data_IF_379609466810
#
_entry.id   IF_379609466810
#
_cell.length_a   1.000
_cell.length_b   1.000
_cell.length_c   1.000
_cell.angle_alpha   90.00
_cell.angle_beta   90.00
_cell.angle_gamma   90.00
#
_symmetry.space_group_name_H-M   'P 1'
#
loop_
_entity.id
_entity.type
_entity.pdbx_description
1 polymer ?
#
# COMPACT_ATOMS: atom_id res chain seq x y z
N UNK A 1 10.90 73.63 -9.98
CA UNK A 1 9.91 72.80 -9.65
C UNK A 1 10.30 71.59 -10.68
N UNK A 2 10.79 70.11 -9.78
CA UNK A 2 10.79 69.21 -10.64
C UNK A 2 10.69 67.83 -9.45
N UNK A 3 9.57 67.38 -9.89
CA UNK A 3 9.70 65.72 -8.65
C UNK A 3 10.58 64.80 -9.36
N UNK A 4 11.46 64.37 -8.38
CA UNK A 4 12.15 62.84 -8.41
C UNK A 4 11.16 61.67 -7.72
N UNK A 5 10.97 61.16 -9.13
CA UNK A 5 10.10 59.75 -8.63
C UNK A 5 11.03 58.52 -8.08
N UNK A 6 10.63 58.21 -7.10
CA UNK A 6 11.78 56.72 -6.24
C UNK A 6 11.19 55.76 -6.02
N UNK A 7 11.00 55.06 -6.68
CA UNK A 7 10.05 53.57 -7.00
C UNK A 7 9.91 52.64 -5.82
N UNK A 8 8.89 52.15 -5.39
CA UNK A 8 8.18 51.36 -4.50
C UNK A 8 8.67 49.94 -4.83
N UNK A 9 9.84 48.86 -4.57
CA UNK A 9 10.41 48.12 -4.42
C UNK A 9 9.69 46.89 -3.97
N UNK A 10 8.90 46.34 -4.78
CA UNK A 10 7.89 45.28 -4.47
C UNK A 10 8.61 44.10 -4.18
N UNK A 11 8.92 43.85 -3.04
CA UNK A 11 9.83 42.30 -2.45
C UNK A 11 8.52 40.79 -2.71
N UNK A 12 8.87 40.37 -4.23
CA UNK A 12 8.67 39.50 -4.33
C UNK A 12 8.61 38.51 -3.52
N UNK A 13 7.77 38.03 -2.10
CA UNK A 13 7.94 36.51 -1.54
C UNK A 13 7.70 35.41 -2.50
N UNK A 14 8.79 35.07 -2.77
CA UNK A 14 8.49 33.43 -3.08
C UNK A 14 8.60 32.28 -2.17
N UNK A 15 7.04 32.00 -1.87
CA UNK A 15 6.94 30.92 -1.53
C UNK A 15 7.24 30.26 -2.25
N UNK A 16 8.01 29.44 -1.26
CA UNK A 16 8.66 28.00 -1.77
C UNK A 16 7.80 27.23 -1.50
N UNK A 17 7.25 26.72 -2.65
CA UNK A 17 5.90 25.32 -2.39
C UNK A 17 6.73 24.11 -2.22
N UNK A 18 7.22 23.74 -1.29
CA UNK A 18 7.59 22.30 -0.58
C UNK A 18 6.91 21.19 -0.96
N UNK A 19 6.94 20.69 -2.08
CA UNK A 19 6.06 19.64 -2.35
C UNK A 19 6.56 18.62 -1.33
N UNK A 20 5.62 18.52 -0.21
CA UNK A 20 5.84 17.06 0.85
C UNK A 20 5.25 16.06 -0.40
N UNK A 21 5.92 15.02 -0.31
CA UNK A 21 5.56 14.01 -0.52
C UNK A 21 4.19 13.64 0.03
N UNK A 22 2.89 12.81 -0.23
CA UNK A 22 1.98 12.59 0.34
C UNK A 22 1.67 11.32 0.84
N UNK A 23 1.46 11.38 2.44
CA UNK A 23 1.62 10.36 3.21
C UNK A 23 0.89 9.34 2.30
N UNK A 24 1.51 7.37 2.41
CA UNK A 24 0.45 6.46 2.12
C UNK A 24 -0.76 6.28 3.14
N UNK A 25 -1.66 6.82 2.67
CA UNK A 25 -3.42 6.64 3.28
C UNK A 25 -4.07 5.47 2.97
N UNK A 26 -3.72 5.13 1.70
CA UNK A 26 -4.94 4.05 1.22
C UNK A 26 -4.72 3.97 -0.10
N UNK A 27 -5.92 3.46 -0.48
CA UNK A 27 -5.80 2.76 -1.97
C UNK A 27 -7.47 1.84 -2.28
N UNK A 28 -8.13 2.26 -3.12
CA UNK A 28 -8.96 1.54 -3.88
C UNK A 28 -10.27 1.88 -3.04
N UNK A 29 -10.48 3.29 -2.39
CA UNK A 29 -12.02 3.35 -1.59
C UNK A 29 -11.73 3.08 0.11
N UNK A 30 -10.19 2.33 0.21
CA UNK A 30 -9.80 2.01 1.72
C UNK A 30 -9.29 2.97 2.30
N UNK A 31 -8.71 3.03 2.89
CA UNK A 31 -7.81 3.86 4.20
C UNK A 31 -7.10 2.76 5.03
N UNK A 32 -6.17 3.14 5.18
CA UNK A 32 -5.22 2.21 6.20
C UNK A 32 -5.50 2.72 7.51
N UNK A 33 -5.95 1.62 8.45
CA UNK A 33 -6.10 2.41 10.10
C UNK A 33 -7.83 2.34 9.78
N UNK A 34 -8.75 2.40 9.09
CA UNK A 34 -9.75 2.46 9.12
C UNK A 34 -10.31 1.19 9.33
N UNK A 35 -11.46 1.20 10.14
CA UNK A 35 -12.30 0.10 10.59
C UNK A 35 -13.13 -0.99 9.77
N UNK A 36 -12.66 -2.19 9.41
CA UNK A 36 -13.45 -2.99 8.61
C UNK A 36 -14.04 -3.87 8.77
N UNK A 37 -15.51 -3.87 8.96
CA UNK A 37 -16.39 -5.03 9.68
C UNK A 37 -16.67 -6.17 8.26
N UNK A 38 -15.61 -7.62 8.79
CA UNK A 38 -15.51 -9.14 8.47
C UNK A 38 -16.71 -9.21 7.83
N UNK A 39 -17.94 -8.96 8.00
CA UNK A 39 -19.31 -9.23 7.80
C UNK A 39 -19.78 -8.65 6.53
N UNK A 40 -19.38 -7.48 6.26
CA UNK A 40 -19.70 -6.79 5.02
C UNK A 40 -18.70 -7.22 3.36
N UNK A 41 -17.85 -8.56 3.90
CA UNK A 41 -17.03 -8.70 3.15
C UNK A 41 -17.63 -9.47 1.63
N UNK A 42 -17.67 -9.54 0.57
CA UNK A 42 -18.04 -9.67 -0.60
C UNK A 42 -17.19 -11.19 -0.68
N UNK A 43 -16.63 -11.70 -0.34
CA UNK A 43 -15.62 -12.80 -0.37
C UNK A 43 -14.69 -13.04 0.87
N UNK A 44 -13.97 -14.06 0.90
CA UNK A 44 -12.72 -14.55 1.88
C UNK A 44 -11.80 -15.07 1.21
N UNK A 45 -10.29 -15.00 1.01
CA UNK A 45 -9.25 -16.00 0.92
C UNK A 45 -8.63 -15.85 2.29
N UNK A 46 -7.61 -16.66 1.99
CA UNK A 46 -6.58 -16.63 3.37
C UNK A 46 -4.69 -16.44 2.35
N UNK A 47 -4.41 -15.96 3.45
CA UNK A 47 -2.28 -16.69 2.83
C UNK A 47 -2.07 -17.65 3.45
N UNK A 48 -0.88 -17.62 2.50
CA UNK A 48 -0.20 -19.24 3.45
C UNK A 48 0.31 -19.44 4.74
N UNK A 49 -0.05 -17.72 4.88
CA UNK A 49 -0.13 -18.67 7.33
C UNK A 49 -1.01 -18.48 7.75
N UNK A 50 -2.68 -18.88 6.98
CA UNK A 50 -3.94 -18.39 7.63
C UNK A 50 -4.27 -17.14 7.81
N UNK A 51 -3.44 -16.41 7.29
CA UNK A 51 -3.68 -14.88 7.61
C UNK A 51 -5.21 -15.08 6.73
N UNK A 52 -6.19 -14.18 7.28
CA UNK A 52 -7.73 -14.10 6.38
C UNK A 52 -7.74 -12.92 5.90
N UNK A 53 -8.15 -12.97 4.54
CA UNK A 53 -8.24 -11.66 3.82
C UNK A 53 -9.47 -11.64 3.46
N UNK A 54 -10.44 -10.44 3.34
CA UNK A 54 -11.59 -10.31 3.11
C UNK A 54 -11.41 -9.34 1.84
N UNK A 55 -12.24 -9.54 0.46
CA UNK A 55 -12.92 -9.33 -0.48
C UNK A 55 -13.64 -8.13 -0.24
N UNK A 56 -13.53 -6.91 -0.71
CA UNK A 56 -14.42 -5.99 -0.96
C UNK A 56 -14.52 -5.34 -2.63
N UNK A 57 -15.28 -4.92 -2.86
CA UNK A 57 -15.45 -3.69 -3.61
C UNK A 57 -14.84 -2.43 -3.85
N UNK A 58 -14.16 -1.83 -5.23
CA UNK A 58 -12.94 -0.96 -4.79
C UNK A 58 -14.33 0.32 -4.97
N UNK A 59 -14.00 1.54 -4.76
CA UNK A 59 -14.58 2.77 -4.91
C UNK A 59 -14.14 3.02 -6.52
N UNK A 60 -12.58 3.26 -6.68
CA UNK A 60 -11.70 3.11 -7.25
C UNK A 60 -11.17 2.20 -7.94
N UNK A 61 -11.29 1.77 -9.25
CA UNK A 61 -10.51 0.83 -9.76
C UNK A 61 -9.30 1.06 -10.71
N UNK A 62 -8.73 0.10 -10.66
CA UNK A 62 -7.22 -0.02 -11.79
C UNK A 62 -7.39 -1.02 -12.62
N UNK A 63 -6.99 -0.56 -13.90
CA UNK A 63 -7.07 -1.65 -15.49
C UNK A 63 -6.35 -2.61 -15.20
N UNK A 64 -5.81 -3.09 -14.04
CA UNK A 64 -4.55 -4.01 -13.99
C UNK A 64 -5.11 -4.75 -12.70
N UNK A 65 -6.30 -5.01 -11.72
CA UNK A 65 -6.65 -5.70 -10.90
C UNK A 65 -8.08 -5.75 -10.81
N UNK A 66 -8.31 -6.96 -10.71
CA UNK A 66 -9.75 -7.50 -10.98
C UNK A 66 -10.38 -8.28 -9.45
N UNK A 67 -9.45 -8.76 -8.17
CA UNK A 67 -9.30 -8.70 -7.13
C UNK A 67 -9.13 -7.75 -6.20
N UNK A 68 -9.80 -7.83 -4.73
CA UNK A 68 -9.45 -6.58 -4.29
C UNK A 68 -9.78 -7.12 -2.29
N UNK A 69 -8.73 -7.12 -1.64
CA UNK A 69 -8.69 -7.69 -0.23
C UNK A 69 -8.34 -6.22 0.56
N UNK A 70 -8.96 -6.58 2.01
CA UNK A 70 -8.15 -5.87 2.89
C UNK A 70 -7.76 -7.18 3.84
N UNK A 71 -6.60 -6.79 4.67
CA UNK A 71 -6.59 -7.68 6.26
C UNK A 71 -6.47 -6.96 7.14
N UNK A 72 -6.85 -6.94 8.19
CA UNK A 72 -7.41 -6.48 9.34
C UNK A 72 -6.67 -7.10 10.92
N UNK A 73 -6.79 -6.16 11.66
CA UNK A 73 -6.36 -6.45 13.19
C UNK A 73 -7.18 -7.54 13.87
N UNK A 74 -7.42 -8.60 14.09
CA UNK A 74 -7.96 -9.56 14.74
C UNK A 74 -8.69 -9.10 15.66
N UNK A 75 -8.61 -8.25 16.64
CA UNK A 75 -9.69 -8.01 17.90
C UNK A 75 -10.24 -6.52 17.01
N UNK A 76 -9.46 -5.41 16.40
CA UNK A 76 -9.75 -4.10 16.46
C UNK A 76 -10.81 -3.82 15.17
N UNK A 77 -10.38 -4.72 14.39
CA UNK A 77 -10.57 -4.72 12.48
C UNK A 77 -10.30 -3.57 12.14
N UNK A 78 -9.24 -3.08 12.27
CA UNK A 78 -8.43 -1.98 11.58
C UNK A 78 -7.91 -2.45 10.41
N UNK A 79 -7.68 -1.72 8.93
CA UNK A 79 -6.85 -2.54 8.10
C UNK A 79 -5.94 -2.00 8.22
N UNK A 80 -4.63 -3.05 7.86
CA UNK A 80 -2.84 -2.86 8.25
C UNK A 80 -2.64 -3.18 7.00
N UNK A 81 -3.61 -3.46 5.87
CA UNK A 81 -3.33 -3.69 4.64
C UNK A 81 -4.53 -4.01 3.41
N UNK A 82 -3.72 -3.57 2.28
CA UNK A 82 -4.91 -3.06 1.18
C UNK A 82 -4.10 -4.15 -0.09
N UNK A 83 -4.62 -4.85 -0.81
CA UNK A 83 -4.27 -5.07 -1.91
C UNK A 83 -5.02 -5.20 -2.74
N UNK A 84 -4.67 -4.87 -4.53
CA UNK A 84 -5.29 -4.95 -5.50
C UNK A 84 -4.02 -6.50 -6.08
N UNK A 85 -5.26 -7.13 -6.45
CA UNK A 85 -4.24 -8.63 -7.75
C UNK A 85 -4.87 -8.12 -8.88
N UNK A 86 -4.29 -8.86 -10.31
CA UNK A 86 -4.95 -9.00 -11.14
C UNK A 86 -3.87 -10.06 -11.91
N UNK A 87 -4.06 -10.55 -13.06
CA UNK A 87 -3.97 -11.89 -13.62
C UNK A 87 -3.55 -11.02 -14.61
N UNK A 88 -1.98 -11.83 -15.33
CA UNK A 88 -1.26 -11.02 -16.77
C UNK A 88 -0.35 -12.43 -17.26
N UNK A 89 -0.97 -12.14 -18.59
CA UNK A 89 -0.16 -13.65 -19.74
C UNK A 89 1.10 -14.20 -19.45
N UNK A 90 1.35 -13.22 -19.05
CA UNK A 90 3.59 -13.32 -18.99
C UNK A 90 4.13 -12.56 -18.09
N UNK A 91 5.59 -13.28 -17.68
CA UNK A 91 6.19 -11.94 -16.85
C UNK A 91 6.73 -10.50 -17.22
N UNK A 92 7.00 -10.54 -18.55
CA UNK A 92 7.08 -9.49 -19.85
C UNK A 92 6.14 -8.42 -19.56
N UNK A 93 5.22 -9.16 -19.71
CA UNK A 93 3.82 -8.05 -19.66
C UNK A 93 3.69 -7.33 -18.21
N UNK A 94 3.51 -8.62 -17.40
CA UNK A 94 3.64 -7.98 -15.49
C UNK A 94 4.77 -7.14 -15.87
N UNK A 95 6.10 -7.46 -15.61
CA UNK A 95 6.71 -6.23 -15.61
C UNK A 95 6.74 -4.67 -16.18
N UNK A 96 6.37 -4.53 -17.41
CA UNK A 96 6.08 -3.27 -17.97
C UNK A 96 4.73 -2.97 -17.47
N UNK A 97 3.57 -3.72 -16.68
CA UNK A 97 2.92 -3.10 -16.42
C UNK A 97 2.94 -2.38 -14.55
N UNK A 98 3.48 -3.13 -13.90
CA UNK A 98 4.44 -3.04 -13.01
C UNK A 98 5.25 -1.85 -13.52
N UNK A 99 6.41 -1.82 -14.07
CA UNK A 99 6.42 -0.31 -14.29
C UNK A 99 5.70 1.03 -14.23
N UNK A 100 4.54 0.96 -15.28
CA UNK A 100 3.74 1.86 -15.15
C UNK A 100 3.33 2.08 -13.48
N UNK A 101 2.74 1.04 -12.96
CA UNK A 101 2.07 1.61 -12.02
C UNK A 101 2.60 1.91 -10.97
N UNK A 102 4.38 1.74 -10.55
CA UNK A 102 5.57 2.41 -10.26
C UNK A 102 5.46 4.13 -10.61
N UNK A 103 5.61 4.04 -11.74
CA UNK A 103 5.53 5.41 -12.23
C UNK A 103 4.58 6.55 -11.77
N UNK A 104 3.34 5.43 -11.83
CA UNK A 104 2.12 6.68 -11.01
C UNK A 104 2.16 6.52 -10.02
N UNK A 105 2.56 6.14 -8.89
CA UNK A 105 3.02 5.92 -7.71
C UNK A 105 4.00 6.67 -7.38
N UNK A 106 5.30 6.86 -8.12
CA UNK A 106 5.74 7.68 -7.89
C UNK A 106 5.93 9.39 -8.27
N UNK A 107 5.11 9.55 -9.07
CA UNK A 107 4.47 10.90 -9.11
C UNK A 107 3.29 11.21 -7.65
N UNK A 108 2.80 10.27 -7.39
CA UNK A 108 1.62 10.34 -6.34
C UNK A 108 2.81 10.72 -4.68
N UNK A 109 3.51 9.88 -4.57
CA UNK A 109 4.06 9.54 -3.47
C UNK A 109 5.52 9.96 -3.33
N UNK A 110 6.33 10.37 -4.55
CA UNK A 110 7.23 10.41 -4.50
C UNK A 110 8.56 9.22 -4.78
N UNK A 111 9.86 9.75 -4.39
CA UNK A 111 10.48 8.65 -5.32
C UNK A 111 10.97 7.78 -3.98
N UNK A 112 10.95 6.64 -4.55
CA UNK A 112 11.33 5.26 -3.22
C UNK A 112 12.83 5.26 -3.28
N UNK A 113 13.26 4.52 -1.69
CA UNK A 113 14.41 4.84 -1.66
C UNK A 113 15.06 3.61 -2.52
N UNK A 114 16.39 4.30 -2.45
CA UNK A 114 17.23 3.62 -3.15
C UNK A 114 17.06 2.22 -3.66
N UNK A 115 16.66 1.52 -4.75
CA UNK A 115 16.54 -0.39 -4.72
C UNK A 115 17.58 -1.34 -3.72
N UNK A 116 16.90 -1.89 -3.46
CA UNK A 116 17.52 -2.88 -2.63
C UNK A 116 17.44 -3.86 -3.53
N UNK A 117 19.23 -4.89 -3.31
CA UNK A 117 19.24 -5.92 -4.51
C UNK A 117 18.94 -7.02 -3.77
N UNK A 118 18.19 -7.01 -2.53
CA UNK A 118 16.87 -8.18 -2.44
C UNK A 118 15.47 -7.77 -2.99
N UNK A 119 15.02 -6.93 -3.60
CA UNK A 119 13.59 -6.41 -3.99
C UNK A 119 14.11 -6.82 -5.91
N UNK A 120 15.01 -6.76 -6.53
CA UNK A 120 15.39 -7.06 -7.35
C UNK A 120 15.52 -8.39 -7.94
N UNK A 121 15.78 -9.17 -6.99
CA UNK A 121 15.78 -10.59 -6.82
C UNK A 121 14.60 -11.57 -6.31
N UNK A 122 13.16 -10.31 -6.03
CA UNK A 122 12.02 -10.89 -5.98
C UNK A 122 11.02 -10.71 -7.07
N UNK A 123 11.42 -9.78 -8.06
CA UNK A 123 10.61 -9.20 -9.06
C UNK A 123 9.66 -8.31 -8.16
N UNK A 124 10.11 -7.39 -7.43
CA UNK A 124 9.38 -6.39 -6.50
C UNK A 124 9.98 -4.59 -6.27
N UNK A 125 9.02 -4.01 -6.78
CA UNK A 125 9.34 -2.51 -6.27
C UNK A 125 8.55 -1.99 -4.72
N UNK A 126 9.25 -0.88 -4.52
CA UNK A 126 8.66 -0.83 -3.07
C UNK A 126 8.88 0.76 -3.26
N UNK A 127 7.66 1.66 -2.66
CA UNK A 127 7.70 2.97 -1.90
C UNK A 127 7.33 2.78 -0.35
N UNK A 128 8.35 3.61 0.33
CA UNK A 128 8.58 3.41 1.78
C UNK A 128 8.67 4.72 2.13
N UNK A 129 7.47 5.32 3.34
CA UNK A 129 7.22 6.31 4.06
C UNK A 129 7.23 5.96 5.63
N UNK A 130 8.65 5.22 6.24
CA UNK A 130 9.00 4.62 7.29
C UNK A 130 7.44 3.38 7.86
N UNK A 131 6.75 3.49 8.44
CA UNK A 131 5.49 3.25 9.46
C UNK A 131 4.68 2.06 7.89
N UNK A 132 4.66 3.04 6.77
CA UNK A 132 4.25 2.70 4.90
C UNK A 132 4.67 2.28 4.33
N UNK A 133 4.40 1.07 3.93
CA UNK A 133 4.96 0.93 2.27
C UNK A 133 3.95 0.51 1.22
N UNK A 134 4.43 0.57 0.27
CA UNK A 134 3.34 0.27 -1.07
C UNK A 134 4.68 -0.97 -1.73
N UNK A 135 4.31 -2.10 -1.83
CA UNK A 135 5.25 -3.21 -2.51
C UNK A 135 4.27 -3.45 -4.03
N UNK A 136 4.76 -3.80 -5.15
CA UNK A 136 4.69 -4.17 -6.13
C UNK A 136 5.26 -5.28 -6.65
N UNK A 137 4.52 -6.76 -6.83
CA UNK A 137 5.54 -7.97 -7.36
C UNK A 137 4.79 -8.39 -8.43
N UNK A 138 5.95 -8.89 -9.06
CA UNK A 138 5.27 -10.09 -10.35
C UNK A 138 5.39 -10.83 -9.97
N UNK A 139 4.56 -12.19 -9.91
CA UNK A 139 4.90 -13.60 -9.20
C UNK A 139 4.81 -14.52 -10.23
N UNK A 140 4.84 -15.73 -10.39
CA UNK A 140 4.59 -16.45 -11.41
C UNK A 140 5.01 -16.49 -13.06
N UNK A 141 5.53 -17.45 -13.56
CA UNK A 141 5.97 -17.77 -14.70
C UNK A 141 5.18 -17.95 -16.51
N UNK A 142 4.26 -18.49 -16.36
CA UNK A 142 3.48 -18.93 -16.93
C UNK A 142 1.63 -18.40 -16.70
N UNK A 143 1.51 -18.40 -15.78
CA UNK A 143 -0.08 -17.67 -15.28
C UNK A 143 0.38 -16.43 -14.02
N UNK A 144 0.93 -15.42 -14.36
CA UNK A 144 1.79 -14.54 -13.81
C UNK A 144 0.82 -13.70 -13.32
N UNK A 145 0.77 -13.38 -12.16
CA UNK A 145 0.31 -12.52 -11.34
C UNK A 145 0.88 -10.85 -11.11
N UNK A 146 -0.18 -9.76 -10.81
CA UNK A 146 0.67 -8.22 -10.49
C UNK A 146 -0.16 -8.48 -9.36
N UNK A 147 0.28 -7.82 -8.39
CA UNK A 147 -0.15 -7.76 -7.07
C UNK A 147 0.34 -5.94 -6.52
N UNK A 148 -0.28 -5.43 -6.38
CA UNK A 148 0.19 -4.32 -5.11
C UNK A 148 -0.23 -4.44 -3.90
N UNK A 149 0.52 -4.00 -2.90
CA UNK A 149 0.11 -4.15 -1.55
C UNK A 149 0.66 -2.79 -1.01
N UNK A 150 -0.57 -2.59 -0.27
CA UNK A 150 -0.73 -0.92 1.22
C UNK A 150 -0.67 -1.58 2.20
N UNK A 151 0.87 -1.52 3.05
CA UNK A 151 0.88 -1.68 4.41
C UNK A 151 1.00 -0.79 5.26
N UNK A 152 0.25 -1.01 6.48
CA UNK A 152 0.78 0.31 7.62
C UNK A 152 1.42 -1.06 8.76
N UNK A 153 2.77 -0.82 8.69
CA UNK A 153 3.74 -1.93 9.64
C UNK A 153 3.21 -1.55 11.17
N UNK A 154 3.25 -0.92 11.52
CA UNK A 154 2.97 -0.96 13.27
C UNK A 154 1.26 -1.51 13.43
N UNK A 155 0.56 -1.17 12.41
CA UNK A 155 -1.15 -2.37 12.41
C UNK A 155 -0.57 -3.82 12.37
N UNK A 156 0.41 -3.68 11.54
CA UNK A 156 0.78 -5.15 11.17
C UNK A 156 0.93 -6.10 11.99
N UNK A 157 2.09 -5.60 13.03
CA UNK A 157 2.88 -5.76 13.94
C UNK A 157 2.32 -6.25 14.85
N UNK A 158 1.05 -5.23 15.66
CA UNK A 158 -0.49 -5.25 16.32
C UNK A 158 -0.82 -6.72 15.99
N UNK A 159 -1.42 -6.57 14.64
CA UNK A 159 -1.93 -7.72 14.28
C UNK A 159 -1.36 -9.07 14.18
N UNK A 160 -0.24 -9.05 13.96
CA UNK A 160 0.70 -10.51 14.70
C UNK A 160 0.33 -10.58 16.20
N UNK A 161 0.84 -8.95 17.20
CA UNK A 161 0.72 -9.48 18.69
C UNK A 161 -0.92 -10.17 18.91
N UNK A 162 -2.03 -9.74 18.37
CA UNK A 162 -3.44 -10.07 18.91
C UNK A 162 -3.70 -11.69 18.28
N UNK A 163 -2.76 -12.04 17.04
CA UNK A 163 -2.96 -13.43 16.73
C UNK A 163 -2.28 -14.61 17.52
N UNK A 164 -1.18 -14.04 17.86
CA UNK A 164 -0.37 -15.01 19.27
C UNK A 164 -1.28 -15.24 20.49
N UNK A 165 -1.69 -13.80 20.80
CA UNK A 165 -2.74 -14.05 22.45
C UNK A 165 -3.72 -14.88 21.62
N UNK A 166 -4.84 -14.76 20.75
CA UNK A 166 -6.07 -15.38 20.47
C UNK A 166 -5.14 -16.97 20.39
N UNK A 167 -4.23 -17.19 19.59
CA UNK A 167 -3.87 -18.22 19.88
C UNK A 167 -3.53 -19.22 21.17
N UNK A 168 -2.27 -18.35 21.85
CA UNK A 168 -2.12 -18.99 22.86
C UNK A 168 -3.44 -18.72 24.24
N UNK A 169 -4.45 -18.68 24.11
CA UNK A 169 -5.52 -18.49 25.07
C UNK A 169 -6.36 -19.60 24.82
N UNK A 170 -6.60 -20.42 23.72
CA UNK A 170 -7.01 -21.01 22.87
C UNK A 170 -6.22 -22.68 23.04
N UNK A 171 -4.77 -22.59 23.68
CA UNK A 171 -4.05 -23.60 24.42
C UNK A 171 -3.89 -23.66 25.89
N UNK A 172 -4.84 -24.53 26.52
CA UNK A 172 -4.43 -25.08 27.67
C UNK A 172 -3.57 -25.61 27.71
N UNK A 173 -2.06 -25.40 27.83
CA UNK A 173 -1.00 -25.21 28.22
C UNK A 173 -0.78 -27.06 28.45
N UNK A 174 -0.88 -27.79 27.44
CA UNK A 174 -0.57 -29.10 26.94
C UNK A 174 -0.08 -29.35 25.35
N UNK A 175 -1.05 -28.40 24.77
CA UNK A 175 -0.84 -27.78 23.00
C UNK A 175 0.42 -28.09 22.56
N UNK A 176 1.48 -27.77 23.40
CA UNK A 176 2.73 -27.60 22.41
C UNK A 176 3.55 -27.96 23.60
#
# INVERSE_FOLDING_TARGET
MKPIITPAVLLMLFCNQAFTAEKIGGAFGKELGQVFEPSSAIGKGELTDGTPMFQFNPENTFRSFSKYYVMITPKTHKIYSIWGIGTMQNDPICKKEQEVIMEILKKKYGQPKKKDLAMNLFDAEMIDHGDRVIVTKCSGFMDTTIDIRYTDQNLKEIANKERIEIEGNKLDSSGL
#
